data_IF_139827594193
#
_entry.id   IF_139827594193
#
_cell.length_a   1.000
_cell.length_b   1.000
_cell.length_c   1.000
_cell.angle_alpha   90.00
_cell.angle_beta   90.00
_cell.angle_gamma   90.00
#
_symmetry.space_group_name_H-M   'P 1'
#
loop_
_entity.id
_entity.type
_entity.pdbx_description
1 polymer ?
#
# COMPACT_ATOMS: atom_id res chain seq x y z
N UNK A 1 3.94 -7.21 23.85
CA UNK A 1 3.73 -6.40 22.52
C UNK A 1 2.00 -5.92 22.10
N UNK A 2 1.66 -4.86 21.95
CA UNK A 2 0.42 -4.01 22.46
C UNK A 2 -0.35 -3.85 21.05
N UNK A 3 -0.52 -4.79 20.75
CA UNK A 3 -1.20 -4.62 19.46
C UNK A 3 -2.91 -5.48 19.55
N UNK A 4 -2.52 -5.89 20.69
CA UNK A 4 -4.45 -6.95 21.22
C UNK A 4 -5.84 -6.03 21.68
N UNK A 5 -5.00 -4.90 23.13
CA UNK A 5 -6.42 -4.61 23.57
C UNK A 5 -6.85 -3.22 23.85
N UNK A 6 -5.82 -2.23 22.55
CA UNK A 6 -5.89 -0.80 22.68
C UNK A 6 -6.35 -0.16 22.00
N UNK A 7 -6.11 -0.81 20.42
CA UNK A 7 -6.15 -0.08 19.44
C UNK A 7 -7.42 -0.34 18.23
N UNK A 8 -7.80 -1.92 18.26
CA UNK A 8 -8.50 -2.25 17.80
C UNK A 8 -8.64 -2.37 16.58
N UNK A 9 -7.47 -2.59 15.98
CA UNK A 9 -6.87 -2.70 14.46
C UNK A 9 -7.63 -4.10 13.71
N UNK A 10 -7.42 -3.25 12.41
CA UNK A 10 -8.14 -4.24 11.59
C UNK A 10 -7.20 -4.14 10.26
N UNK A 11 -7.20 -5.48 9.31
CA UNK A 11 -6.67 -4.98 8.18
C UNK A 11 -6.90 -3.88 7.19
N UNK A 12 -7.11 -2.73 7.89
CA UNK A 12 -7.38 -1.46 6.86
C UNK A 12 -6.02 -0.58 6.85
N UNK A 13 -6.64 0.30 6.24
CA UNK A 13 -5.24 1.64 6.57
C UNK A 13 -6.21 2.91 5.70
N UNK A 14 -5.72 4.17 6.54
CA UNK A 14 -6.18 5.46 5.92
C UNK A 14 -5.43 5.89 4.80
N UNK A 15 -5.69 5.63 3.64
CA UNK A 15 -4.73 6.49 2.75
C UNK A 15 -5.14 7.95 2.21
N UNK A 16 -4.52 8.89 2.04
CA UNK A 16 -3.92 10.23 1.86
C UNK A 16 -3.65 10.78 0.52
N UNK A 17 -4.77 10.75 -0.73
CA UNK A 17 -3.90 11.16 -1.40
C UNK A 17 -4.18 12.80 -1.94
N UNK A 18 -3.73 13.53 -2.20
CA UNK A 18 -4.31 15.46 -2.53
C UNK A 18 -5.26 15.84 -1.51
N UNK A 19 -5.08 15.33 -0.28
CA UNK A 19 -5.92 16.02 1.20
C UNK A 19 -7.42 15.08 0.84
N UNK A 20 -7.58 14.06 -0.37
CA UNK A 20 -8.64 12.83 0.14
C UNK A 20 -7.85 12.12 0.86
N UNK A 21 -9.26 11.59 1.85
CA UNK A 21 -8.83 9.97 2.67
C UNK A 21 -9.69 8.97 2.36
N UNK A 22 -9.17 8.63 2.20
CA UNK A 22 -9.54 6.81 1.73
C UNK A 22 -9.54 5.87 2.44
N UNK A 23 -10.49 4.69 3.34
CA UNK A 23 -9.89 3.70 4.09
C UNK A 23 -10.09 2.54 2.72
N UNK A 24 -8.66 1.96 2.93
CA UNK A 24 -8.17 0.79 1.97
C UNK A 24 -7.98 -0.12 2.93
N UNK A 25 -8.47 -1.63 2.22
CA UNK A 25 -8.22 -2.87 2.68
C UNK A 25 -6.86 -3.23 2.51
N UNK A 26 -5.95 -3.87 2.92
CA UNK A 26 -4.72 -4.10 3.12
C UNK A 26 -4.42 -5.83 2.53
N UNK A 27 -5.36 -6.50 3.11
CA UNK A 27 -5.69 -7.74 2.57
C UNK A 27 -7.20 -7.95 2.19
N UNK A 28 -7.29 -8.43 0.92
CA UNK A 28 -8.76 -8.97 0.33
C UNK A 28 -9.44 -10.18 1.68
N UNK A 29 -10.30 -9.43 1.82
CA UNK A 29 -11.59 -10.72 3.00
C UNK A 29 -10.87 -10.05 4.18
N UNK A 30 -9.74 -9.70 4.99
CA UNK A 30 -9.47 -9.19 6.17
C UNK A 30 -9.58 -8.15 6.59
N UNK A 31 -9.98 -7.60 6.31
CA UNK A 31 -11.04 -5.97 6.60
C UNK A 31 -11.69 -5.99 8.12
N UNK A 32 -12.64 -7.34 8.61
CA UNK A 32 -12.77 -7.59 9.74
C UNK A 32 -12.10 -8.27 10.64
N UNK A 33 -10.84 -8.99 10.30
CA UNK A 33 -9.91 -9.69 11.28
C UNK A 33 -9.46 -8.28 11.84
N UNK A 34 -8.90 -8.80 12.92
CA UNK A 34 -8.12 -7.96 14.31
C UNK A 34 -7.20 -8.37 13.94
N UNK A 35 -6.52 -7.11 14.33
CA UNK A 35 -4.93 -7.72 14.40
C UNK A 35 -4.21 -8.40 16.08
N UNK A 36 -3.85 -9.03 15.83
CA UNK A 36 -3.62 -10.09 17.13
C UNK A 36 -2.14 -10.18 17.17
N UNK A 37 -1.41 -10.81 18.26
CA UNK A 37 0.02 -11.02 18.35
C UNK A 37 0.52 -12.55 17.67
N UNK A 38 -0.61 -13.54 17.30
CA UNK A 38 -0.08 -14.40 15.80
C UNK A 38 -0.33 -13.61 14.46
N UNK A 39 -0.43 -12.52 14.03
CA UNK A 39 -0.96 -11.73 13.07
C UNK A 39 -0.20 -10.51 12.64
N UNK A 40 0.23 -10.25 13.91
CA UNK A 40 0.71 -8.55 13.98
C UNK A 40 1.80 -8.50 12.83
N UNK A 41 3.10 -9.37 12.85
CA UNK A 41 4.23 -8.89 12.14
C UNK A 41 3.35 -9.19 10.37
N UNK A 42 2.44 -9.80 10.22
CA UNK A 42 1.75 -9.86 8.48
C UNK A 42 0.89 -8.84 8.76
N UNK A 43 0.47 -8.15 9.23
CA UNK A 43 -0.38 -6.25 9.59
C UNK A 43 0.90 -5.31 9.24
N UNK A 44 2.18 -5.65 9.96
CA UNK A 44 2.53 -4.66 9.69
C UNK A 44 3.88 -4.91 8.64
N UNK A 45 3.66 -6.11 7.83
CA UNK A 45 4.59 -5.96 6.68
C UNK A 45 4.13 -5.60 5.11
N UNK A 46 2.01 -5.95 5.64
CA UNK A 46 1.78 -5.61 4.43
C UNK A 46 1.41 -4.26 4.53
N UNK A 47 1.56 -3.41 5.90
CA UNK A 47 1.26 -1.86 6.12
C UNK A 47 2.47 -1.17 5.47
N UNK A 48 3.42 -1.26 5.77
CA UNK A 48 4.84 -1.22 5.30
C UNK A 48 5.01 -1.09 3.26
N UNK A 49 4.69 -2.15 2.81
CA UNK A 49 4.29 -2.53 1.78
C UNK A 49 3.39 -1.64 0.66
N UNK A 50 1.97 -1.50 1.37
CA UNK A 50 1.31 -0.42 0.98
C UNK A 50 2.11 1.05 0.98
N UNK A 51 2.45 1.75 2.24
CA UNK A 51 3.24 2.87 2.10
C UNK A 51 4.05 2.86 1.07
N UNK A 52 4.99 2.01 1.28
CA UNK A 52 6.36 2.09 0.30
C UNK A 52 6.33 1.61 -0.90
N UNK A 53 5.49 0.98 -1.49
CA UNK A 53 5.70 -0.19 -2.70
C UNK A 53 4.63 1.38 -3.99
N UNK A 54 3.58 1.46 -3.01
CA UNK A 54 2.45 2.26 -3.88
C UNK A 54 2.82 3.82 -4.40
N UNK A 55 3.72 4.34 -3.29
CA UNK A 55 4.23 5.92 -3.52
C UNK A 55 5.32 5.65 -4.44
N UNK A 56 6.31 4.67 -4.30
CA UNK A 56 7.81 4.56 -5.56
C UNK A 56 7.13 4.20 -6.61
N UNK A 57 6.17 2.48 -6.57
CA UNK A 57 5.56 2.65 -7.65
C UNK A 57 5.18 3.14 -8.75
N UNK A 58 4.55 4.56 -8.60
CA UNK A 58 4.12 5.72 -9.53
C UNK A 58 4.81 6.51 -9.53
N UNK A 59 6.18 7.32 -8.45
CA UNK A 59 7.17 7.67 -8.86
C UNK A 59 8.03 6.92 -10.13
N UNK A 60 8.60 5.64 -9.88
CA UNK A 60 9.16 5.17 -10.71
C UNK A 60 8.88 4.45 -11.80
N UNK A 61 7.25 4.15 -12.17
CA UNK A 61 6.41 4.18 -13.34
C UNK A 61 6.68 5.45 -14.27
N UNK A 62 6.66 6.35 -13.98
CA UNK A 62 6.59 8.16 -14.19
C UNK A 62 7.90 8.41 -14.91
N UNK A 63 9.04 7.97 -14.06
CA UNK A 63 10.30 8.78 -14.54
C UNK A 63 11.09 7.28 -15.18
N UNK A 64 10.71 6.12 -15.35
CA UNK A 64 11.52 5.09 -16.03
C UNK A 64 10.17 4.25 -17.23
N UNK A 65 8.67 4.94 -17.18
CA UNK A 65 8.25 4.28 -18.27
C UNK A 65 7.94 5.63 -19.00
N UNK A 66 8.18 5.92 -20.34
CA UNK A 66 8.70 5.42 -21.34
C UNK A 66 10.12 6.03 -21.89
N UNK A 67 11.17 5.52 -21.45
CA UNK A 67 12.50 6.14 -22.43
C UNK A 67 12.53 4.81 -23.53
N UNK A 68 11.21 4.56 -24.25
CA UNK A 68 11.46 3.45 -24.89
C UNK A 68 10.43 4.09 -26.67
N UNK A 69 11.27 3.69 -27.35
CA UNK A 69 10.10 4.49 -28.97
C UNK A 69 9.99 6.30 -29.17
N UNK A 70 11.28 6.60 -29.63
CA UNK A 70 11.36 8.06 -30.51
C UNK A 70 12.17 7.05 -31.62
N UNK A 71 12.46 5.88 -32.44
CA UNK A 71 12.69 6.12 -33.21
C UNK A 71 11.77 6.16 -34.67
N UNK A 72 11.93 7.49 -34.99
CA UNK A 72 11.38 7.79 -36.69
C UNK A 72 11.95 6.84 -37.21
N UNK A 73 11.45 5.78 -37.99
CA UNK A 73 11.41 5.16 -39.36
C UNK A 73 11.34 6.10 -39.97
N UNK A 74 12.59 6.80 -40.97
CA UNK A 74 12.21 7.68 -41.97
C UNK A 74 11.76 6.34 -43.07
N UNK A 75 10.97 7.32 -44.48
CA UNK A 75 10.78 7.20 -45.87
C UNK A 75 9.50 8.36 -46.14
#
# INVERSE_FOLDING_TARGET
MVYEDILGLTFVCEDEELGSRKVVELCPNRKRTIVNSQNGEIYVNVLVKHHSLTSIAHQITHLLGPKISRCKCGS
#
